data_IF_207828671974
#
_entry.id   IF_207828671974
#
_cell.length_a   1.000
_cell.length_b   1.000
_cell.length_c   1.000
_cell.angle_alpha   90.00
_cell.angle_beta   90.00
_cell.angle_gamma   90.00
#
_symmetry.space_group_name_H-M   'P 1'
#
loop_
_entity.id
_entity.type
_entity.pdbx_description
1 polymer ?
#
# COMPACT_ATOMS: atom_id res chain seq x y z
N UNK A 1 -24.05 -77.14 -25.10
CA UNK A 1 -25.41 -76.28 -24.79
C UNK A 1 -24.92 -75.71 -23.26
N UNK A 2 -24.77 -74.52 -22.94
CA UNK A 2 -25.57 -72.93 -23.54
C UNK A 2 -24.22 -72.26 -22.93
N UNK A 3 -23.61 -71.32 -23.97
CA UNK A 3 -22.73 -70.33 -23.77
C UNK A 3 -23.43 -69.02 -23.45
N UNK A 4 -23.31 -68.50 -22.20
CA UNK A 4 -23.74 -67.68 -21.30
C UNK A 4 -22.66 -66.39 -21.25
N UNK A 5 -22.90 -65.36 -21.99
CA UNK A 5 -22.11 -64.24 -22.65
C UNK A 5 -22.42 -62.96 -21.35
N UNK A 6 -21.25 -62.63 -20.70
CA UNK A 6 -21.52 -61.57 -19.79
C UNK A 6 -21.82 -60.08 -20.40
N UNK A 7 -22.25 -59.43 -20.28
CA UNK A 7 -22.34 -57.89 -21.34
C UNK A 7 -22.23 -56.84 -19.34
N UNK A 8 -20.99 -56.44 -19.83
CA UNK A 8 -20.89 -55.22 -18.76
C UNK A 8 -21.82 -54.21 -18.65
N UNK A 9 -22.45 -53.73 -17.66
CA UNK A 9 -22.82 -52.03 -17.86
C UNK A 9 -21.94 -51.49 -17.53
N UNK A 10 -22.31 -50.39 -18.68
CA UNK A 10 -21.42 -48.79 -18.99
C UNK A 10 -22.33 -48.12 -17.54
N UNK A 11 -21.92 -47.69 -16.86
CA UNK A 11 -22.20 -46.60 -15.87
C UNK A 11 -21.94 -45.28 -16.45
N UNK A 12 -22.77 -45.00 -17.08
CA UNK A 12 -23.17 -43.29 -17.38
C UNK A 12 -22.84 -42.47 -15.96
N UNK A 13 -21.49 -41.49 -15.89
CA UNK A 13 -21.57 -40.72 -14.81
C UNK A 13 -22.03 -39.54 -15.38
N UNK A 14 -23.41 -38.83 -15.06
CA UNK A 14 -23.36 -37.71 -14.84
C UNK A 14 -22.99 -36.67 -14.12
N UNK A 15 -22.11 -35.90 -14.53
CA UNK A 15 -21.62 -35.03 -14.05
C UNK A 15 -22.52 -33.88 -14.22
N UNK A 16 -23.50 -33.90 -13.25
CA UNK A 16 -23.96 -32.81 -12.95
C UNK A 16 -22.89 -31.37 -12.06
N UNK A 17 -22.58 -30.26 -12.90
CA UNK A 17 -21.67 -29.26 -12.50
C UNK A 17 -22.42 -28.44 -11.22
N UNK A 18 -22.00 -28.89 -10.38
CA UNK A 18 -22.24 -28.10 -8.95
C UNK A 18 -21.53 -26.63 -9.57
N UNK A 19 -22.19 -25.60 -10.09
CA UNK A 19 -21.68 -24.22 -10.38
C UNK A 19 -21.43 -23.47 -8.53
N UNK A 20 -20.30 -24.08 -8.06
CA UNK A 20 -19.75 -23.27 -6.36
C UNK A 20 -20.12 -22.01 -6.80
N UNK A 21 -20.83 -21.01 -6.44
CA UNK A 21 -20.89 -19.29 -6.35
C UNK A 21 -19.86 -19.30 -5.68
N UNK A 22 -18.72 -18.91 -6.24
CA UNK A 22 -17.56 -18.20 -5.17
C UNK A 22 -17.53 -17.24 -3.96
N UNK A 23 -16.95 -17.33 -3.35
CA UNK A 23 -16.83 -16.34 -1.96
C UNK A 23 -16.86 -14.65 -2.84
N UNK A 24 -18.15 -14.02 -2.39
CA UNK A 24 -17.81 -12.47 -3.60
C UNK A 24 -16.91 -11.15 -2.76
N UNK A 25 -15.90 -10.98 -3.52
CA UNK A 25 -15.17 -9.92 -2.83
C UNK A 25 -16.06 -8.35 -3.07
N UNK A 26 -16.07 -7.22 -2.63
CA UNK A 26 -16.62 -6.26 -2.56
C UNK A 26 -15.74 -5.16 -1.96
N UNK A 27 -15.60 -4.05 -2.09
CA UNK A 27 -14.91 -2.68 -1.78
C UNK A 27 -15.64 -1.60 -1.10
N UNK A 28 -15.05 -0.70 0.10
CA UNK A 28 -16.07 0.71 0.01
C UNK A 28 -14.85 1.65 0.10
N UNK A 29 -14.66 2.75 -0.32
CA UNK A 29 -13.45 3.82 -0.21
C UNK A 29 -14.13 4.94 0.49
N UNK A 30 -13.74 5.86 1.46
CA UNK A 30 -13.78 7.22 2.07
C UNK A 30 -12.55 7.60 2.32
N UNK A 31 -13.39 8.97 1.88
CA UNK A 31 -11.79 10.12 1.26
C UNK A 31 -11.09 10.06 2.83
N UNK A 32 -9.71 10.26 2.60
CA UNK A 32 -8.90 10.74 3.82
C UNK A 32 -7.85 11.59 3.55
N UNK A 33 -7.64 12.54 4.69
CA UNK A 33 -6.94 13.67 4.42
C UNK A 33 -5.00 12.74 4.97
N UNK A 34 -4.56 12.83 4.43
CA UNK A 34 -3.11 12.69 4.45
C UNK A 34 -2.10 13.92 4.18
N UNK A 35 -2.90 14.87 3.73
CA UNK A 35 -1.62 15.91 3.42
C UNK A 35 -0.94 16.46 4.71
N UNK A 36 -1.29 16.74 5.41
CA UNK A 36 -0.71 17.43 6.99
C UNK A 36 0.55 16.45 7.02
N UNK A 37 0.86 14.83 7.22
CA UNK A 37 1.81 13.91 7.42
C UNK A 37 2.96 13.71 6.42
N UNK A 38 2.07 14.13 4.82
CA UNK A 38 3.10 13.91 3.43
C UNK A 38 3.66 15.04 3.60
N UNK A 39 2.97 16.43 4.03
CA UNK A 39 3.57 17.45 4.14
C UNK A 39 4.99 17.95 4.63
N UNK A 40 4.23 17.39 6.08
CA UNK A 40 5.61 17.37 6.71
C UNK A 40 6.93 17.00 6.13
N UNK A 41 6.97 15.76 5.48
CA UNK A 41 8.44 15.22 5.00
C UNK A 41 8.70 15.99 3.70
N UNK A 42 7.60 16.44 2.84
CA UNK A 42 8.05 17.18 1.66
C UNK A 42 8.69 18.31 2.03
N UNK A 43 8.22 19.11 2.99
CA UNK A 43 8.69 20.66 3.47
C UNK A 43 9.98 20.38 4.10
N UNK A 44 10.37 19.13 5.00
CA UNK A 44 11.79 18.84 5.00
C UNK A 44 12.87 18.59 4.10
N UNK A 45 12.49 17.96 2.91
CA UNK A 45 12.94 17.80 1.03
C UNK A 45 13.01 19.17 0.47
N UNK A 46 12.37 19.95 0.96
CA UNK A 46 12.55 21.53 0.31
C UNK A 46 11.44 21.13 -1.02
N UNK A 47 10.58 20.59 -1.12
CA UNK A 47 9.67 20.01 -1.73
C UNK A 47 8.68 21.03 -1.36
N UNK A 48 7.52 21.44 -2.57
CA UNK A 48 6.19 21.80 -2.97
C UNK A 48 5.71 20.82 -1.95
N UNK A 49 4.52 21.56 -0.91
CA UNK A 49 3.42 20.74 -0.30
C UNK A 49 2.09 20.35 -1.30
N UNK A 50 1.71 19.50 -1.27
CA UNK A 50 0.39 18.47 -1.68
C UNK A 50 -0.06 19.64 -1.46
N UNK A 51 -1.27 20.57 -2.55
CA UNK A 51 -2.73 20.78 -2.81
C UNK A 51 -4.00 19.30 -2.37
N UNK A 52 -5.09 19.98 -1.88
CA UNK A 52 -6.25 19.09 -2.24
C UNK A 52 -6.40 18.89 -3.99
N UNK A 53 -6.62 17.22 -4.34
CA UNK A 53 -6.98 17.46 -6.03
C UNK A 53 -8.55 17.76 -5.96
N UNK A 54 -8.74 18.27 -6.99
CA UNK A 54 -10.21 19.26 -7.73
C UNK A 54 -10.34 18.38 -9.06
N UNK A 55 -9.60 18.16 -9.56
CA UNK A 55 -9.81 17.63 -11.40
C UNK A 55 -10.48 16.29 -11.11
N UNK A 56 -11.42 15.54 -11.75
CA UNK A 56 -11.93 14.89 -12.34
C UNK A 56 -10.95 12.97 -12.50
N UNK A 57 -9.95 13.13 -12.83
CA UNK A 57 -8.95 12.55 -12.96
C UNK A 57 -7.69 12.47 -11.88
N UNK A 58 -7.79 13.28 -11.28
CA UNK A 58 -6.74 13.78 -9.59
C UNK A 58 -7.61 13.36 -8.78
N UNK A 59 -8.47 13.06 -9.20
CA UNK A 59 -9.71 12.70 -7.03
C UNK A 59 -10.16 11.27 -7.14
N UNK A 60 -9.35 10.47 -6.55
CA UNK A 60 -9.88 9.32 -5.96
C UNK A 60 -11.58 9.00 -5.66
N UNK A 61 -12.65 8.50 -5.96
CA UNK A 61 -14.29 8.06 -5.83
C UNK A 61 -14.25 7.73 -4.15
N UNK A 62 -15.12 8.36 -3.97
CA UNK A 62 -15.61 7.77 -2.91
C UNK A 62 -16.38 6.52 -3.03
N UNK A 63 -16.57 5.54 -2.49
CA UNK A 63 -18.01 4.71 -2.46
C UNK A 63 -18.65 3.81 -0.89
N UNK A 64 -19.93 3.93 -1.11
CA UNK A 64 -20.61 4.54 -1.88
C UNK A 64 -20.82 5.78 -2.17
N UNK A 65 -20.73 6.02 -3.29
CA UNK A 65 -20.69 7.73 -3.47
C UNK A 65 -21.67 7.99 -5.03
N UNK A 66 -21.78 9.49 -5.31
CA UNK A 66 -22.71 9.69 -6.51
C UNK A 66 -21.85 8.75 -7.73
N UNK A 67 -22.85 9.01 -8.69
CA UNK A 67 -21.90 8.34 -10.35
C UNK A 67 -21.74 9.32 -10.79
N UNK A 68 -20.26 9.05 -11.09
CA UNK A 68 -18.89 9.69 -12.04
C UNK A 68 -18.48 9.39 -12.96
N UNK A 69 -17.53 10.03 -13.90
CA UNK A 69 -17.26 9.29 -15.23
C UNK A 69 -16.25 8.24 -14.47
N UNK A 70 -15.71 7.97 -13.65
CA UNK A 70 -15.03 6.76 -12.95
C UNK A 70 -15.51 6.01 -11.96
N UNK A 71 -16.27 4.89 -12.61
CA UNK A 71 -16.91 3.61 -11.79
C UNK A 71 -16.49 3.57 -10.30
N UNK A 72 -16.94 4.03 -9.09
CA UNK A 72 -16.27 4.23 -8.17
C UNK A 72 -16.46 2.40 -7.30
N UNK A 73 -17.86 1.87 -8.31
CA UNK A 73 -17.93 0.56 -7.41
C UNK A 73 -16.71 -0.66 -8.85
N UNK A 74 -16.93 -0.41 -9.38
CA UNK A 74 -15.44 -1.49 -10.51
C UNK A 74 -14.56 -0.95 -10.03
N UNK A 75 -13.92 -0.03 -9.66
CA UNK A 75 -12.52 0.49 -8.68
C UNK A 75 -12.46 -0.45 -7.84
N UNK A 76 -13.33 0.17 -6.86
CA UNK A 76 -12.82 -0.48 -5.23
C UNK A 76 -13.05 -2.06 -5.48
N UNK A 77 -13.73 -2.65 -6.18
CA UNK A 77 -14.01 -3.88 -6.42
C UNK A 77 -12.80 -4.66 -7.22
N UNK A 78 -12.25 -3.94 -8.32
CA UNK A 78 -11.34 -4.65 -8.39
C UNK A 78 -9.89 -4.33 -7.57
N UNK A 79 -10.16 -3.61 -7.29
CA UNK A 79 -8.95 -2.88 -6.26
C UNK A 79 -8.86 -4.15 -5.10
N UNK A 80 -10.10 -4.28 -4.36
CA UNK A 80 -10.32 -5.31 -3.51
C UNK A 80 -9.92 -6.69 -3.68
N UNK A 81 -10.36 -7.53 -5.11
CA UNK A 81 -9.95 -8.05 -5.33
C UNK A 81 -8.18 -8.54 -5.25
N UNK A 82 -7.68 -7.64 -6.13
CA UNK A 82 -6.10 -7.23 -6.24
C UNK A 82 -5.29 -7.35 -4.50
N UNK A 83 -6.02 -6.60 -3.54
CA UNK A 83 -5.43 -6.85 -2.13
C UNK A 83 -6.15 -7.54 -1.60
N UNK A 84 -6.55 -9.00 -2.03
CA UNK A 84 -7.09 -9.77 -1.25
C UNK A 84 -6.54 -11.36 -2.22
N UNK A 85 -5.24 -11.09 -2.87
CA UNK A 85 -4.39 -11.92 -4.05
C UNK A 85 -5.30 -12.48 -5.16
N UNK A 86 -6.47 -12.00 -5.78
CA UNK A 86 -6.78 -12.47 -6.89
C UNK A 86 -5.83 -11.74 -7.66
N UNK A 87 -5.50 -12.18 -8.73
CA UNK A 87 -5.06 -11.86 -10.09
C UNK A 87 -6.27 -11.22 -11.01
N UNK A 88 -5.89 -9.48 -10.67
CA UNK A 88 -7.50 -8.73 -11.59
C UNK A 88 -6.51 -7.54 -11.94
N UNK A 89 -6.97 -7.49 -13.16
CA UNK A 89 -6.29 -5.83 -13.64
C UNK A 89 -7.24 -4.86 -13.16
N UNK A 90 -6.90 -3.91 -12.80
CA UNK A 90 -7.29 -2.72 -12.46
C UNK A 90 -7.82 -1.89 -13.45
N UNK A 91 -9.01 -1.77 -14.53
CA UNK A 91 -9.00 -1.21 -15.91
C UNK A 91 -9.90 -0.07 -15.57
N UNK A 92 -10.54 0.37 -14.63
CA UNK A 92 -10.97 1.58 -14.32
C UNK A 92 -10.11 2.72 -13.77
N UNK A 93 -9.01 2.11 -13.06
CA UNK A 93 -8.10 3.20 -13.08
C UNK A 93 -7.49 3.68 -14.07
N UNK A 94 -7.60 2.85 -15.21
CA UNK A 94 -6.20 3.88 -16.29
C UNK A 94 -7.28 5.44 -16.67
N UNK A 95 -8.20 5.60 -16.21
CA UNK A 95 -8.62 7.05 -16.89
C UNK A 95 -8.60 8.38 -15.47
N UNK A 96 -7.25 7.42 -14.30
CA UNK A 96 -7.00 8.11 -13.45
C UNK A 96 -5.29 8.37 -13.84
N UNK A 97 -5.07 9.75 -13.55
CA UNK A 97 -4.22 9.95 -13.79
C UNK A 97 -2.97 10.66 -12.34
N UNK A 98 -1.90 9.73 -12.82
CA UNK A 98 -0.83 10.59 -11.69
C UNK A 98 -0.33 8.66 -10.90
N UNK A 99 0.82 9.46 -10.15
CA UNK A 99 1.67 8.17 -8.93
C UNK A 99 0.98 7.54 -7.33
N UNK A 100 0.56 6.56 -7.78
CA UNK A 100 -0.26 5.78 -7.02
C UNK A 100 0.81 5.31 -5.82
N UNK A 101 0.90 5.95 -5.00
CA UNK A 101 1.25 5.09 -3.24
C UNK A 101 0.02 4.57 -2.41
N UNK A 102 0.68 3.64 -2.10
CA UNK A 102 -0.38 2.34 -1.52
C UNK A 102 0.13 1.64 -0.07
N UNK A 103 -0.63 1.50 0.61
CA UNK A 103 -0.39 1.05 1.85
C UNK A 103 -1.41 0.14 2.13
N UNK A 104 -0.86 -1.42 2.62
CA UNK A 104 -1.86 -2.24 3.25
C UNK A 104 -2.25 -2.00 4.85
N UNK A 105 -2.96 -1.82 5.24
CA UNK A 105 -3.08 -1.41 6.81
C UNK A 105 -3.98 -0.32 7.29
N UNK A 106 -3.97 -0.15 8.51
CA UNK A 106 -5.18 1.12 9.19
C UNK A 106 -5.18 2.17 8.30
N UNK A 107 -6.43 2.87 8.94
CA UNK A 107 -6.87 4.08 8.56
C UNK A 107 -5.63 5.11 9.18
N UNK A 108 -4.05 5.23 9.03
CA UNK A 108 -3.34 5.90 9.42
C UNK A 108 -2.54 6.42 8.81
N UNK A 109 -2.43 7.62 8.48
CA UNK A 109 -1.87 8.61 7.63
C UNK A 109 -0.18 8.60 8.03
N UNK A 110 -0.21 8.45 9.24
CA UNK A 110 1.34 8.52 9.57
C UNK A 110 1.89 7.38 9.39
N UNK A 111 1.75 6.18 9.58
CA UNK A 111 1.83 5.07 9.41
C UNK A 111 2.00 4.05 7.69
N UNK A 112 1.03 4.84 7.07
CA UNK A 112 0.92 4.87 5.47
C UNK A 112 2.09 5.40 5.23
N UNK A 113 2.48 6.79 5.36
CA UNK A 113 3.63 8.27 5.39
C UNK A 113 4.87 7.54 5.87
N UNK A 114 5.05 7.06 6.63
CA UNK A 114 6.35 6.29 6.86
C UNK A 114 6.58 5.22 6.35
N UNK A 115 5.62 4.26 5.75
CA UNK A 115 6.12 2.70 4.86
C UNK A 115 5.95 3.33 3.55
N UNK A 116 5.87 4.47 3.41
CA UNK A 116 6.11 5.00 1.88
C UNK A 116 7.45 5.50 2.25
N UNK A 117 7.60 6.17 2.97
CA UNK A 117 8.89 7.14 3.32
C UNK A 117 10.34 5.74 3.25
N UNK A 118 9.71 5.19 3.59
CA UNK A 118 11.06 3.34 4.14
C UNK A 118 11.28 2.86 2.82
N UNK A 119 10.45 3.43 1.58
CA UNK A 119 10.89 2.96 0.57
C UNK A 119 11.95 3.41 0.07
N UNK A 120 12.96 4.78 0.71
CA UNK A 120 13.87 5.20 0.07
C UNK A 120 14.91 3.94 0.43
N UNK A 121 15.10 3.38 1.50
CA UNK A 121 15.96 2.22 1.80
C UNK A 121 16.15 1.44 0.22
N UNK A 122 15.21 1.46 -0.49
CA UNK A 122 15.14 0.25 -1.33
C UNK A 122 16.46 0.84 -2.34
N UNK A 123 16.49 2.38 -2.96
CA UNK A 123 17.43 2.72 -3.62
C UNK A 123 18.44 2.64 -3.34
N UNK A 124 19.09 2.44 -2.06
CA UNK A 124 20.18 2.04 -1.46
C UNK A 124 21.32 3.26 -1.36
N UNK A 125 20.55 4.56 -1.16
CA UNK A 125 20.84 6.03 -1.39
C UNK A 125 21.84 6.74 -2.46
N UNK A 126 21.18 5.74 -3.72
CA UNK A 126 21.57 6.11 -4.97
C UNK A 126 20.50 6.90 -5.57
N UNK A 127 20.34 7.48 -6.82
CA UNK A 127 19.65 8.28 -7.68
C UNK A 127 18.61 7.37 -8.54
N UNK A 128 17.46 7.37 -8.15
CA UNK A 128 16.25 6.36 -9.11
C UNK A 128 16.78 6.19 -10.18
N UNK A 129 16.87 4.54 -10.79
CA UNK A 129 17.13 4.84 -11.88
C UNK A 129 16.02 4.95 -13.46
N UNK A 130 16.32 5.02 -14.15
CA UNK A 130 14.71 5.29 -15.28
C UNK A 130 13.84 4.40 -15.00
N UNK A 131 12.49 4.88 -14.72
CA UNK A 131 11.60 4.14 -14.80
C UNK A 131 10.88 4.08 -16.40
N UNK A 132 10.77 2.25 -16.22
CA UNK A 132 9.77 1.74 -17.51
C UNK A 132 8.40 1.04 -17.20
N UNK A 133 8.53 0.28 -16.42
CA UNK A 133 6.91 -0.14 -16.01
C UNK A 133 7.22 -0.17 -14.10
N UNK A 134 6.09 -0.85 -13.75
CA UNK A 134 6.35 -1.10 -12.42
C UNK A 134 6.69 -2.76 -12.54
N UNK A 135 7.82 -2.62 -11.67
CA UNK A 135 9.16 -4.40 -11.50
C UNK A 135 10.17 -3.96 -12.85
N UNK A 136 9.98 -2.83 -13.40
CA UNK A 136 11.29 -2.73 -14.54
C UNK A 136 11.56 -1.32 -14.38
N UNK A 137 13.14 -0.97 -13.75
CA UNK A 137 13.96 -2.31 -13.51
C UNK A 137 13.21 -2.71 -11.73
N UNK A 138 13.72 -3.79 -11.28
CA UNK A 138 12.98 -4.69 -10.23
C UNK A 138 13.42 -3.63 -8.97
N UNK A 139 14.08 -2.95 -8.97
CA UNK A 139 13.51 -1.90 -7.84
C UNK A 139 12.52 -1.39 -7.79
N UNK A 140 11.61 -0.89 -8.82
CA UNK A 140 10.05 -0.21 -8.47
C UNK A 140 9.29 -1.51 -8.42
N UNK A 141 9.21 -1.23 -7.32
CA UNK A 141 8.17 -2.47 -6.37
C UNK A 141 7.16 -1.37 -6.39
N UNK A 142 5.72 -1.88 -5.58
CA UNK A 142 4.97 -0.83 -5.24
C UNK A 142 5.31 -0.11 -3.98
N UNK A 143 6.41 -0.43 -3.06
CA UNK A 143 6.45 0.17 -2.15
C UNK A 143 7.26 1.47 -2.75
N UNK A 144 8.30 1.34 -3.90
CA UNK A 144 9.83 2.05 -4.34
C UNK A 144 8.84 3.08 -5.19
N UNK A 145 7.12 2.54 -5.74
CA UNK A 145 6.62 3.49 -6.11
C UNK A 145 5.94 4.49 -5.33
N UNK A 146 4.96 4.32 -4.55
CA UNK A 146 5.06 4.34 -3.03
C UNK A 146 5.84 5.50 -2.84
N UNK A 147 6.95 5.41 -2.64
CA UNK A 147 8.21 6.44 -2.21
C UNK A 147 7.92 7.29 -3.04
N UNK A 148 8.34 7.22 -4.40
CA UNK A 148 8.13 8.77 -5.58
C UNK A 148 7.16 9.31 -5.70
N UNK A 149 5.72 8.75 -5.36
CA UNK A 149 4.49 9.53 -5.25
C UNK A 149 4.42 9.96 -4.01
N UNK A 150 5.23 9.70 -2.72
CA UNK A 150 4.96 11.02 -1.53
C UNK A 150 6.37 12.23 -1.63
N UNK A 151 7.36 11.91 -2.59
CA UNK A 151 8.19 12.76 -2.43
C UNK A 151 7.90 13.34 -4.63
N UNK A 152 7.26 13.48 -4.80
CA UNK A 152 7.03 13.68 -5.89
C UNK A 152 7.44 15.24 -6.46
N UNK A 153 7.61 15.28 -7.56
CA UNK A 153 9.09 16.38 -7.78
C UNK A 153 8.33 17.92 -8.20
N UNK A 154 7.09 17.14 -8.87
CA UNK A 154 6.15 17.90 -10.25
C UNK A 154 5.37 19.16 -9.53
N UNK A 155 6.04 20.14 -10.25
CA UNK A 155 5.39 21.80 -10.00
C UNK A 155 3.73 21.78 -9.42
N UNK A 156 3.35 22.38 -9.06
CA UNK A 156 1.57 22.59 -7.97
C UNK A 156 1.15 21.04 -8.01
N UNK A 157 1.95 20.50 -6.89
CA UNK A 157 1.42 18.94 -6.78
C UNK A 157 0.52 18.89 -5.99
N UNK A 158 -0.58 18.20 -6.62
CA UNK A 158 -1.98 17.66 -5.13
C UNK A 158 -1.71 16.09 -4.97
N UNK A 159 -2.75 16.24 -4.12
CA UNK A 159 -2.74 14.48 -3.22
C UNK A 159 -4.43 14.43 -3.32
N UNK A 160 -4.89 13.37 -3.27
CA UNK A 160 -6.42 12.44 -3.67
C UNK A 160 -6.04 11.53 -2.87
N UNK A 161 -6.23 11.16 -1.27
CA UNK A 161 -6.53 10.02 -0.61
C UNK A 161 -7.70 9.19 -0.23
N UNK A 162 -7.76 8.32 -0.20
CA UNK A 162 -8.96 7.10 0.56
C UNK A 162 -8.46 5.91 1.17
N UNK A 163 -9.42 5.81 2.71
CA UNK A 163 -9.73 4.94 3.31
C UNK A 163 -10.13 3.81 2.17
N UNK A 164 -9.57 2.40 1.85
CA UNK A 164 -10.23 1.20 0.79
C UNK A 164 -10.26 0.54 2.18
N UNK A 165 -11.64 -0.12 2.52
CA UNK A 165 -11.79 -1.58 3.20
C UNK A 165 -12.72 -2.60 2.16
N UNK A 166 -11.64 -3.60 2.02
CA UNK A 166 -12.30 -4.93 1.21
C UNK A 166 -12.66 -5.95 2.00
N UNK A 167 -13.87 -6.51 1.68
CA UNK A 167 -14.65 -7.84 2.27
C UNK A 167 -14.92 -9.21 1.88
N UNK A 168 -14.35 -9.84 1.81
CA UNK A 168 -14.50 -11.33 0.97
C UNK A 168 -15.73 -12.33 1.88
N UNK A 169 -17.22 -12.70 1.70
CA UNK A 169 -17.82 -13.21 2.03
C UNK A 169 -17.16 -14.65 1.96
N UNK A 170 -17.96 -15.26 3.47
CA UNK A 170 -17.71 -17.02 3.33
C UNK A 170 -18.21 -17.51 2.50
N UNK A 171 -17.64 -18.84 1.63
CA UNK A 171 -18.48 -19.17 0.66
C UNK A 171 -19.52 -20.13 1.23
N UNK A 172 -20.70 -19.98 0.78
CA UNK A 172 -21.77 -20.28 0.86
C UNK A 172 -21.86 -22.12 0.57
N UNK A 173 -21.39 -22.87 1.49
CA UNK A 173 -21.65 -24.24 1.23
C UNK A 173 -22.86 -24.13 1.23
N UNK A 174 -23.70 -24.86 0.01
CA UNK A 174 -25.34 -25.26 -0.19
C UNK A 174 -25.56 -26.40 1.21
N UNK A 175 -26.16 -25.15 1.70
CA UNK A 175 -26.48 -25.74 3.55
C UNK A 175 -28.12 -26.51 3.35
N UNK A 176 -28.80 -26.59 2.04
CA UNK A 176 -29.77 -26.90 2.07
C UNK A 176 -30.27 -28.57 2.15
N UNK A 177 -28.90 -29.53 1.69
CA UNK A 177 -28.84 -30.87 1.78
C UNK A 177 -28.62 -31.52 3.02
N UNK A 178 -28.44 -30.87 4.04
CA UNK A 178 -27.79 -31.86 5.18
C UNK A 178 -29.12 -32.12 6.04
N UNK A 179 -30.64 -31.83 5.59
CA UNK A 179 -31.70 -32.44 6.62
C UNK A 179 -31.99 -33.62 6.62
N UNK A 180 -31.15 -34.64 5.59
CA UNK A 180 -31.06 -36.02 5.72
C UNK A 180 -29.50 -36.56 5.73
N UNK A 181 -29.35 -37.09 6.67
CA UNK A 181 -28.40 -37.88 7.20
C UNK A 181 -27.78 -37.61 8.76
N UNK A 182 -28.52 -38.36 9.56
CA UNK A 182 -27.78 -38.45 10.51
C UNK A 182 -26.59 -39.49 11.16
N UNK A 183 -25.58 -38.83 11.92
CA UNK A 183 -24.69 -39.56 12.58
C UNK A 183 -23.61 -39.68 11.50
N UNK A 184 -22.64 -38.15 12.14
CA UNK A 184 -21.18 -38.35 11.26
C UNK A 184 -20.92 -37.22 12.82
N UNK A 185 -19.64 -37.22 13.28
CA UNK A 185 -19.04 -36.30 14.08
C UNK A 185 -18.72 -35.54 13.27
N UNK A 186 -18.93 -33.95 13.68
CA UNK A 186 -18.61 -32.71 13.39
C UNK A 186 -17.07 -32.88 12.81
N UNK A 187 -16.59 -33.07 11.87
CA UNK A 187 -14.92 -32.71 11.14
C UNK A 187 -15.33 -31.55 11.35
N UNK A 188 -14.19 -31.03 11.91
CA UNK A 188 -13.62 -29.59 12.08
C UNK A 188 -13.61 -28.86 11.02
N UNK A 189 -14.18 -27.79 10.36
CA UNK A 189 -14.62 -27.11 9.03
C UNK A 189 -13.53 -26.11 9.07
N UNK A 190 -12.58 -25.78 8.34
CA UNK A 190 -11.49 -24.69 8.39
C UNK A 190 -12.63 -23.55 8.74
N UNK A 191 -12.67 -22.37 9.16
CA UNK A 191 -13.59 -21.49 9.15
C UNK A 191 -12.12 -20.50 8.30
N UNK A 192 -13.25 -20.78 6.88
CA UNK A 192 -13.11 -19.69 5.93
C UNK A 192 -13.80 -18.31 6.27
N UNK A 193 -13.79 -17.82 7.74
CA UNK A 193 -14.25 -16.95 7.98
C UNK A 193 -14.69 -15.40 6.58
N UNK A 194 -15.32 -14.59 7.10
CA UNK A 194 -15.49 -13.01 6.25
C UNK A 194 -13.97 -12.64 6.61
N UNK A 195 -13.60 -12.64 5.37
CA UNK A 195 -11.93 -11.76 5.41
C UNK A 195 -12.19 -10.00 5.26
N UNK A 196 -11.59 -9.57 6.31
CA UNK A 196 -11.54 -8.20 6.52
C UNK A 196 -9.83 -7.47 5.97
N UNK A 197 -9.94 -6.50 4.48
CA UNK A 197 -8.89 -6.17 4.59
C UNK A 197 -8.46 -4.74 4.28
N UNK A 198 -7.96 -3.71 5.13
CA UNK A 198 -7.80 -2.02 4.80
C UNK A 198 -6.53 -1.70 4.07
N UNK A 199 -6.63 -0.64 3.06
CA UNK A 199 -5.15 -0.40 2.75
C UNK A 199 -5.75 2.06 2.50
N UNK A 200 -4.55 2.36 2.95
CA UNK A 200 -4.81 3.19 2.50
C UNK A 200 -4.03 3.44 1.16
N UNK A 201 -4.48 4.65 -0.01
CA UNK A 201 -4.32 4.58 -1.28
C UNK A 201 -4.58 5.72 -1.62
N UNK A 202 -3.38 6.71 -2.14
CA UNK A 202 -3.32 8.38 -2.29
C UNK A 202 -2.65 8.39 -3.96
N UNK A 203 -3.65 8.87 -4.80
CA UNK A 203 -2.94 9.66 -6.03
C UNK A 203 -2.35 10.84 -5.81
N UNK A 204 -1.38 11.03 -6.45
CA UNK A 204 -0.16 12.27 -6.59
C UNK A 204 -0.24 12.93 -7.81
N UNK A 205 -0.28 14.08 -8.03
CA UNK A 205 -0.15 14.94 -9.35
C UNK A 205 0.69 15.46 -9.66
N UNK A 206 1.45 15.92 -10.39
CA UNK A 206 1.38 15.29 -11.84
C UNK A 206 1.80 13.75 -11.82
N UNK A 207 1.62 13.19 -12.73
CA UNK A 207 2.42 11.73 -13.03
C UNK A 207 4.19 12.10 -12.45
N UNK A 208 4.87 11.54 -11.40
CA UNK A 208 6.52 11.50 -11.77
C UNK A 208 6.77 10.03 -12.06
N UNK A 209 6.27 8.97 -12.72
CA UNK A 209 7.16 8.07 -13.30
C UNK A 209 6.72 7.87 -14.69
N UNK A 210 6.87 8.55 -15.86
CA UNK A 210 6.99 8.60 -17.21
C UNK A 210 8.17 7.65 -17.20
N UNK A 211 7.78 6.41 -18.48
CA UNK A 211 8.34 5.90 -19.28
C UNK A 211 9.51 6.34 -19.38
N UNK A 212 11.09 5.62 -19.55
CA UNK A 212 12.03 5.95 -19.79
C UNK A 212 12.59 7.13 -19.57
N UNK A 213 12.29 7.54 -18.28
CA UNK A 213 12.49 8.85 -17.39
C UNK A 213 13.15 8.60 -16.35
N UNK A 214 14.04 9.48 -15.40
CA UNK A 214 14.23 9.04 -14.04
C UNK A 214 13.16 10.01 -13.20
N UNK A 215 12.70 9.62 -12.12
CA UNK A 215 11.62 9.99 -11.30
C UNK A 215 12.15 11.38 -10.55
N UNK A 216 13.34 11.71 -10.51
CA UNK A 216 13.71 12.75 -10.15
C UNK A 216 15.45 13.34 -10.49
N UNK A 217 15.51 14.33 -10.30
CA UNK A 217 17.53 15.02 -11.16
C UNK A 217 17.87 15.07 -9.67
N UNK A 218 19.32 15.08 -10.50
CA UNK A 218 20.37 15.34 -8.89
C UNK A 218 19.98 15.84 -7.74
N UNK A 219 19.40 17.63 -7.96
CA UNK A 219 19.59 18.06 -6.54
C UNK A 219 18.17 17.95 -6.25
N UNK A 220 16.96 17.59 -6.89
CA UNK A 220 16.22 16.82 -5.74
C UNK A 220 16.19 15.89 -4.99
N UNK A 221 16.91 14.75 -5.72
CA UNK A 221 17.34 13.79 -4.81
C UNK A 221 18.23 14.39 -3.31
N UNK A 222 19.21 14.65 -3.55
CA UNK A 222 20.28 15.12 -2.47
C UNK A 222 19.20 15.89 -1.79
N UNK A 223 18.23 16.68 -2.05
CA UNK A 223 17.15 17.56 -1.04
C UNK A 223 16.41 16.18 0.16
N UNK A 224 16.12 15.24 -1.01
CA UNK A 224 15.58 14.05 -0.49
C UNK A 224 16.37 13.31 0.82
N UNK A 225 17.65 12.81 0.34
CA UNK A 225 18.61 12.18 0.95
C UNK A 225 19.03 13.13 2.24
N UNK A 226 19.24 14.65 2.23
CA UNK A 226 19.80 14.84 3.05
C UNK A 226 18.53 15.47 4.32
N UNK A 227 16.98 15.12 3.59
CA UNK A 227 16.05 15.47 4.98
C UNK A 227 15.65 13.95 5.57
N UNK A 228 16.11 12.90 4.88
CA UNK A 228 15.63 11.77 5.39
C UNK A 228 17.06 11.49 6.70
N UNK A 229 18.20 11.31 5.79
CA UNK A 229 19.61 10.74 6.60
C UNK A 229 20.00 12.09 7.44
N UNK A 230 20.06 13.12 7.28
CA UNK A 230 19.93 14.07 8.21
C UNK A 230 19.05 14.37 9.97
N UNK A 231 17.48 13.42 9.66
CA UNK A 231 16.86 13.47 10.40
C UNK A 231 17.57 12.23 11.38
N UNK A 232 18.33 11.23 10.87
CA UNK A 232 18.94 9.93 11.38
C UNK A 232 19.71 10.67 12.38
N UNK A 233 20.49 11.30 11.72
CA UNK A 233 21.36 11.82 12.15
C UNK A 233 21.50 12.27 14.03
N UNK A 234 20.79 13.34 13.34
CA UNK A 234 20.38 14.62 14.65
C UNK A 234 19.47 13.40 15.91
N UNK A 235 18.95 12.81 15.36
CA UNK A 235 17.78 11.90 16.39
C UNK A 235 18.74 10.72 17.14
N UNK A 236 19.95 10.44 16.26
CA UNK A 236 21.15 9.87 17.06
C UNK A 236 21.81 10.28 17.92
N UNK A 237 21.92 11.57 17.51
CA UNK A 237 23.03 12.56 18.97
C UNK A 237 21.57 12.53 20.34
N UNK A 238 22.06 11.43 20.61
CA UNK A 238 22.19 11.66 22.47
C UNK A 238 22.21 12.78 23.18
N UNK A 239 21.11 13.32 23.39
CA UNK A 239 21.60 14.41 24.48
C UNK A 239 23.10 14.35 25.67
N UNK A 240 24.06 14.56 25.08
CA UNK A 240 25.73 14.19 26.37
C UNK A 240 24.94 15.68 27.01
N UNK A 241 23.90 15.55 28.29
CA UNK A 241 23.99 16.38 28.93
C UNK A 241 25.35 17.05 29.97
N UNK A 242 25.65 18.05 29.46
CA UNK A 242 26.85 18.54 30.22
C UNK A 242 26.99 19.03 31.49
N UNK A 243 27.37 17.36 31.48
CA UNK A 243 27.89 17.15 33.01
C UNK A 243 29.20 17.98 33.29
N UNK A 244 28.67 19.45 34.44
CA UNK A 244 29.17 20.12 34.89
C UNK A 244 30.32 19.54 35.98
N UNK A 245 31.03 18.78 35.15
CA UNK A 245 32.46 18.71 36.30
C UNK A 245 33.16 19.99 36.66
N UNK A 246 33.10 20.44 37.69
CA UNK A 246 33.77 21.56 38.46
C UNK A 246 34.97 21.08 38.25
N UNK A 247 35.87 21.50 37.92
CA UNK A 247 37.08 21.63 37.92
C UNK A 247 38.16 22.09 39.38
N UNK A 248 38.18 21.37 40.03
CA UNK A 248 38.80 21.32 41.78
C UNK A 248 40.27 22.08 41.23
N UNK A 249 40.74 23.47 40.84
CA UNK A 249 41.94 24.32 40.73
C UNK A 249 42.63 23.66 42.20
N UNK A 250 43.82 23.10 42.31
CA UNK A 250 44.57 22.96 43.67
C UNK A 250 46.16 24.16 43.15
N UNK A 251 45.96 25.19 43.57
CA UNK A 251 47.43 25.87 43.17
C UNK A 251 48.08 25.60 44.72
N UNK A 252 49.06 24.85 44.35
CA UNK A 252 50.11 24.78 45.40
C UNK A 252 51.22 26.03 44.84
N UNK A 253 51.59 27.01 46.01
CA UNK A 253 52.30 28.15 46.36
C UNK A 253 53.66 27.53 46.84
N UNK A 254 54.51 27.33 45.69
CA UNK A 254 56.17 27.35 46.50
C UNK A 254 56.52 28.54 46.34
N UNK A 255 56.84 29.22 47.42
CA UNK A 255 57.19 30.68 47.82
C UNK A 255 58.67 30.38 47.98
N UNK A 256 59.56 30.84 47.01
CA UNK A 256 60.97 31.24 47.37
C UNK A 256 61.15 32.58 48.08
N UNK A 257 61.42 32.33 49.17
CA UNK A 257 62.69 33.59 49.83
C UNK A 257 63.80 33.33 51.02
N UNK A 258 64.47 33.71 50.44
CA UNK A 258 66.38 33.57 50.92
C UNK A 258 66.83 32.63 50.51
#
# INVERSE_FOLDING_TARGET
>A
MLRLWFIAPVVMSVFCGHKTDGATTTGTAQTLDCTTEMNELRKAAGLSEFEKASKETEVLPEYPGPTKTISAENLWKQTCQKLMGEDVQITEAASLVGTVAHYAGAKDCKEAVQYWKDGFSLFKNELPPKYTALGEPEIYTDRAVSFVALYNPKASPVASCVLVTCTKGAAVDDAEERSRRHDSPPLRRLQDGAQTKTAVICLTNPDALTSGTAPFEEDEWQKIVDAIVGLEESSRASPISPSLAVGFIVTIFAHGLL
#
